data_IF_552592969424
#
_entry.id   IF_552592969424
#
_cell.length_a   1.000
_cell.length_b   1.000
_cell.length_c   1.000
_cell.angle_alpha   90.00
_cell.angle_beta   90.00
_cell.angle_gamma   90.00
#
_symmetry.space_group_name_H-M   'P 1'
#
loop_
_entity.id
_entity.type
_entity.pdbx_description
1 polymer ?
#
# COMPACT_ATOMS: atom_id res chain seq x y z
N UNK A 1 -12.54 -2.10 11.53
CA UNK A 1 -11.85 -2.16 10.38
C UNK A 1 -11.35 -0.57 9.58
N UNK A 2 -9.77 -0.26 9.46
CA UNK A 2 -9.39 1.02 8.82
C UNK A 2 -9.02 0.47 7.63
N UNK A 3 -9.42 1.46 6.73
CA UNK A 3 -9.01 1.58 5.28
C UNK A 3 -7.72 1.86 5.07
N UNK A 4 -6.63 1.36 4.86
CA UNK A 4 -5.30 1.87 4.44
C UNK A 4 -5.51 1.65 3.07
N UNK A 5 -4.22 2.87 2.64
CA UNK A 5 -3.86 3.03 1.34
C UNK A 5 -1.69 2.61 1.67
N UNK A 6 -1.50 1.60 1.14
CA UNK A 6 0.09 1.46 0.83
C UNK A 6 0.62 1.88 -0.18
N UNK A 7 1.51 2.43 -0.53
CA UNK A 7 2.41 3.44 -1.58
C UNK A 7 3.69 3.10 -1.77
N UNK A 8 3.68 2.08 -2.55
CA UNK A 8 5.20 1.17 -2.86
C UNK A 8 5.91 2.47 -3.96
N UNK A 9 7.28 2.51 -3.41
CA UNK A 9 7.98 3.53 -4.69
C UNK A 9 8.80 2.35 -5.29
N UNK A 10 9.34 3.28 -6.47
CA UNK A 10 10.05 2.57 -7.78
C UNK A 10 10.13 1.07 -8.38
N UNK A 11 8.69 1.03 -7.94
CA UNK A 11 8.00 -0.15 -8.71
C UNK A 11 8.02 0.26 -10.37
N UNK A 12 8.05 -0.95 -11.20
CA UNK A 12 7.40 -0.68 -12.96
C UNK A 12 7.97 -0.03 -13.47
N UNK A 13 9.05 0.66 -12.89
CA UNK A 13 9.12 2.29 -13.98
C UNK A 13 10.56 1.82 -14.64
N UNK A 14 10.98 2.13 -15.50
CA UNK A 14 12.37 1.97 -16.56
C UNK A 14 12.58 0.57 -16.66
N UNK A 15 11.04 -0.48 -16.91
CA UNK A 15 11.41 -1.91 -17.12
C UNK A 15 12.14 -2.60 -15.82
N UNK A 16 12.35 -2.19 -14.41
CA UNK A 16 12.96 -2.72 -13.49
C UNK A 16 12.06 -2.95 -12.36
N UNK A 17 12.53 -3.63 -11.13
CA UNK A 17 11.27 -3.91 -9.83
C UNK A 17 10.12 -4.24 -10.58
N UNK A 18 9.85 -5.61 -11.46
CA UNK A 18 8.80 -5.60 -11.88
C UNK A 18 8.07 -6.45 -11.30
N UNK A 19 6.72 -5.93 -10.58
CA UNK A 19 5.66 -6.22 -9.95
C UNK A 19 4.18 -5.99 -10.66
N UNK A 20 3.72 -7.93 -10.59
CA UNK A 20 1.99 -8.27 -10.98
C UNK A 20 1.57 -7.56 -10.45
N UNK A 21 0.61 -6.55 -10.48
CA UNK A 21 -0.61 -6.18 -9.60
C UNK A 21 -1.41 -6.94 -9.33
N UNK A 22 -1.24 -8.28 -9.80
CA UNK A 22 -2.65 -9.64 -9.73
C UNK A 22 -1.83 -9.69 -8.68
N UNK A 23 -0.91 -10.80 -8.98
CA UNK A 23 0.36 -11.48 -7.99
C UNK A 23 0.10 -10.73 -6.35
N UNK A 24 0.46 -9.56 -6.91
CA UNK A 24 0.69 -8.90 -5.21
C UNK A 24 -0.79 -8.73 -4.67
N UNK A 25 -2.24 -8.40 -5.52
CA UNK A 25 -3.41 -8.76 -5.01
C UNK A 25 -3.89 -9.83 -4.40
N UNK A 26 -3.07 -10.70 -5.03
CA UNK A 26 -3.68 -12.49 -4.37
C UNK A 26 -2.84 -12.61 -3.05
N UNK A 27 -1.25 -12.41 -2.95
CA UNK A 27 -0.61 -12.20 -1.92
C UNK A 27 -1.20 -11.70 -0.69
N UNK A 28 -1.46 -10.41 -1.08
CA UNK A 28 -2.32 -9.83 0.54
C UNK A 28 -3.77 -10.29 0.53
N UNK A 29 -4.47 -10.81 -0.27
CA UNK A 29 -5.86 -11.11 -0.29
C UNK A 29 -5.31 -12.87 0.99
N UNK A 30 -4.38 -13.70 0.52
CA UNK A 30 -3.84 -14.88 0.80
C UNK A 30 -3.55 -14.28 2.44
N UNK A 31 -3.20 -13.49 2.44
CA UNK A 31 -2.19 -12.67 3.95
C UNK A 31 -2.81 -12.36 4.92
N UNK A 32 -4.44 -12.29 4.75
CA UNK A 32 -5.58 -11.95 5.65
C UNK A 32 -6.32 -10.72 5.26
N UNK A 33 -5.40 -9.68 4.60
CA UNK A 33 -5.81 -8.83 4.33
C UNK A 33 -7.21 -8.21 3.71
N UNK A 34 -8.00 -7.21 3.82
CA UNK A 34 -9.54 -7.31 3.21
C UNK A 34 -9.51 -6.30 2.10
N UNK A 35 -10.57 -6.49 1.71
CA UNK A 35 -10.85 -5.52 0.34
C UNK A 35 -9.96 -4.89 -0.46
N UNK A 36 -8.84 -5.97 -0.98
CA UNK A 36 -7.46 -5.43 -1.43
C UNK A 36 -8.18 -5.18 -2.84
N UNK A 37 -7.73 -3.53 -3.15
CA UNK A 37 -7.80 -3.09 -4.76
C UNK A 37 -6.44 -2.62 -4.80
N UNK A 38 -5.83 -2.29 -6.13
CA UNK A 38 -4.68 -1.48 -6.79
C UNK A 38 -5.03 -0.53 -7.95
N UNK A 39 -4.36 0.62 -7.74
CA UNK A 39 -4.41 1.45 -8.34
C UNK A 39 -3.45 1.20 -9.55
N UNK A 40 -3.86 0.60 -10.51
CA UNK A 40 -3.22 1.43 -12.13
C UNK A 40 -1.48 0.16 -12.07
N UNK A 41 -0.76 0.71 -12.36
CA UNK A 41 0.80 -0.01 -12.31
C UNK A 41 1.65 0.92 -11.77
N UNK A 42 1.11 1.60 -10.34
CA UNK A 42 1.62 2.89 -9.76
C UNK A 42 2.27 1.90 -8.61
N UNK A 43 2.10 0.78 -8.27
CA UNK A 43 2.45 0.48 -6.88
C UNK A 43 1.57 1.16 -5.64
N UNK A 44 0.30 1.58 -5.89
CA UNK A 44 -1.06 1.69 -5.15
C UNK A 44 -1.52 0.95 -4.44
N UNK A 45 -1.47 0.41 -2.90
CA UNK A 45 -2.56 -0.30 -2.82
C UNK A 45 -3.49 0.08 -1.54
N UNK A 46 -5.18 -0.21 -1.91
CA UNK A 46 -6.03 0.04 -0.72
C UNK A 46 -6.49 -1.53 -0.30
N UNK A 47 -6.14 -1.55 0.87
CA UNK A 47 -6.44 -2.54 1.70
C UNK A 47 -7.33 -2.22 3.02
N UNK A 48 -8.22 -2.77 3.46
CA UNK A 48 -8.80 -3.33 5.39
C UNK A 48 -8.34 -3.61 6.20
N UNK A 49 -7.77 -3.18 6.91
CA UNK A 49 -6.77 -4.08 8.02
C UNK A 49 -7.65 -3.76 9.60
N UNK A 50 -6.96 -4.51 10.40
CA UNK A 50 -7.91 -4.36 11.79
C UNK A 50 -6.88 -3.07 12.37
N UNK A 51 -7.20 -3.15 13.12
CA UNK A 51 -6.48 -2.16 14.47
C UNK A 51 -5.40 -2.38 14.16
N UNK A 52 -4.14 -2.49 13.59
CA UNK A 52 -2.84 -2.76 13.31
C UNK A 52 -2.27 -1.86 13.17
N UNK A 53 -0.95 -1.23 14.06
CA UNK A 53 -0.48 -0.04 13.82
C UNK A 53 0.04 0.37 11.96
N UNK A 54 0.36 1.47 11.86
CA UNK A 54 0.87 1.68 10.71
C UNK A 54 2.42 0.72 10.30
N UNK A 55 3.50 1.15 10.96
CA UNK A 55 4.31 0.33 10.97
C UNK A 55 4.61 -1.01 11.16
N UNK A 56 3.44 -1.56 11.90
CA UNK A 56 3.29 -3.17 11.41
C UNK A 56 2.66 -3.41 10.04
N UNK A 57 1.63 -2.81 9.87
CA UNK A 57 1.37 -3.08 8.32
C UNK A 57 2.24 -2.48 7.39
N UNK A 58 3.37 -1.80 7.51
CA UNK A 58 4.37 -1.98 6.63
C UNK A 58 5.07 -3.06 6.58
N UNK A 59 5.51 -3.26 7.83
CA UNK A 59 6.93 -3.83 7.93
C UNK A 59 6.07 -5.54 7.25
N UNK A 60 4.91 -5.71 7.78
CA UNK A 60 4.28 -6.64 6.88
C UNK A 60 4.42 -7.02 5.78
N UNK A 61 3.86 -6.31 5.45
CA UNK A 61 3.67 -5.86 3.43
C UNK A 61 5.50 -5.58 2.94
N UNK A 62 6.85 -5.27 3.68
CA UNK A 62 7.59 -5.19 2.92
C UNK A 62 8.06 -6.65 2.87
N UNK A 63 7.74 -7.11 4.50
CA UNK A 63 8.33 -8.70 3.84
C UNK A 63 8.02 -9.95 3.37
N UNK A 64 6.69 -9.22 2.98
CA UNK A 64 5.36 -10.31 1.80
C UNK A 64 6.47 -9.98 0.65
N UNK A 65 6.28 -8.73 0.02
CA UNK A 65 7.05 -8.11 -1.16
C UNK A 65 8.03 -8.61 -1.38
N UNK A 66 9.22 -8.67 -0.24
CA UNK A 66 10.24 -9.26 -0.74
C UNK A 66 10.20 -11.29 -0.81
N UNK A 67 9.59 -11.56 -0.06
CA UNK A 67 9.41 -12.39 -0.18
C UNK A 67 8.86 -13.13 -1.14
N UNK A 68 7.70 -12.80 -1.98
CA UNK A 68 7.14 -12.93 -3.46
C UNK A 68 7.54 -12.90 -4.13
N UNK A 69 8.35 -11.53 -4.91
CA UNK A 69 9.03 -10.86 -5.59
C UNK A 69 10.64 -10.73 -5.54
N UNK A 70 11.16 -10.77 -4.31
CA UNK A 70 12.62 -11.06 -4.16
C UNK A 70 13.10 -9.30 -4.10
N UNK A 71 12.33 -8.39 -4.03
CA UNK A 71 12.30 -6.77 -4.06
C UNK A 71 12.56 -6.19 -2.70
N UNK A 72 13.77 -5.64 -2.31
CA UNK A 72 13.30 -4.70 -1.27
C UNK A 72 12.91 -3.31 -1.72
N UNK A 73 11.84 -3.31 -1.51
CA UNK A 73 10.84 -1.85 -1.54
C UNK A 73 10.47 -1.20 -0.38
N UNK A 74 10.81 -0.43 -0.48
CA UNK A 74 10.10 1.07 0.50
C UNK A 74 8.76 1.00 0.13
N UNK A 75 7.84 1.18 1.36
CA UNK A 75 6.33 1.62 1.36
C UNK A 75 6.26 2.29 2.07
N UNK A 76 4.94 3.10 2.22
CA UNK A 76 4.42 4.04 3.33
C UNK A 76 3.07 3.48 3.50
N UNK A 77 2.66 3.07 4.58
CA UNK A 77 1.08 3.07 4.71
C UNK A 77 0.54 4.51 5.55
N UNK A 78 -0.55 4.91 5.11
CA UNK A 78 -1.48 5.86 5.35
C UNK A 78 -2.81 5.64 5.74
N UNK A 79 -3.25 5.64 6.87
CA UNK A 79 -4.80 5.72 7.36
C UNK A 79 -5.56 6.61 6.27
N UNK A 80 -6.33 5.61 5.58
CA UNK A 80 -7.19 6.79 4.55
C UNK A 80 -8.30 7.56 5.20
N UNK A 81 -8.35 7.68 6.92
CA UNK A 81 -9.35 8.49 7.54
C UNK A 81 -8.63 9.44 8.18
N UNK A 82 -7.62 10.21 7.09
CA UNK A 82 -7.61 11.42 7.34
C UNK A 82 -8.31 12.29 7.13
N UNK A 83 -8.75 13.34 7.62
CA UNK A 83 -9.81 14.59 7.90
C UNK A 83 -8.97 15.35 6.68
N UNK A 84 -8.70 15.33 5.43
CA UNK A 84 -7.90 16.07 4.52
C UNK A 84 -8.60 17.78 4.82
N UNK A 85 -7.73 18.88 5.40
CA UNK A 85 -8.40 20.28 5.78
C UNK A 85 -9.25 20.77 4.46
N UNK A 86 -9.94 20.27 3.96
CA UNK A 86 -10.29 20.55 2.51
C UNK A 86 -11.50 21.74 3.26
N UNK A 87 -12.00 21.57 4.56
CA UNK A 87 -13.11 22.21 4.94
C UNK A 87 -12.66 24.05 5.31
N UNK A 88 -11.36 23.85 5.42
CA UNK A 88 -10.87 25.82 5.48
C UNK A 88 -9.90 25.69 4.16
N UNK A 89 -10.90 26.71 3.47
CA UNK A 89 -9.77 27.42 2.44
C UNK A 89 -8.96 28.56 2.61
N UNK A 90 -8.70 28.82 3.82
CA UNK A 90 -7.29 29.88 4.45
C UNK A 90 -6.07 29.10 4.34
N UNK A 91 -5.87 27.49 4.33
CA UNK A 91 -5.15 27.26 4.53
C UNK A 91 -3.92 26.80 3.25
N UNK A 92 -3.89 27.38 2.47
CA UNK A 92 -3.00 27.57 1.27
C UNK A 92 -2.31 28.92 1.29
N UNK A 93 -1.06 28.42 1.13
CA UNK A 93 -0.08 29.30 0.94
C UNK A 93 -0.08 30.66 -0.52
#
# INVERSE_FOLDING_TARGET
MKKCIALLRGINVGGKNKVSMKELKELLKENGFQEVDTYINSGNIIFSGDNYDEEFLRRKCETLIFEKFNLKISLIVISADCQWPFENPLFWP
#
